data_IF_697300536228
#
_entry.id   IF_697300536228
#
_cell.length_a   1.000
_cell.length_b   1.000
_cell.length_c   1.000
_cell.angle_alpha   90.00
_cell.angle_beta   90.00
_cell.angle_gamma   90.00
#
_symmetry.space_group_name_H-M   'P 1'
#
loop_
_entity.id
_entity.type
_entity.pdbx_description
1 polymer ?
#
# COMPACT_ATOMS: atom_id res chain seq x y z
N UNK A 1 20.21 2.34 -17.54
CA UNK A 1 21.28 2.18 -16.47
C UNK A 1 22.06 3.69 -15.95
N UNK A 2 21.37 4.99 -16.52
CA UNK A 2 21.72 6.05 -15.49
C UNK A 2 20.89 6.70 -14.95
N UNK A 3 20.37 5.88 -14.13
CA UNK A 3 19.71 5.99 -12.80
C UNK A 3 20.25 6.03 -11.59
N UNK A 4 21.44 5.40 -11.58
CA UNK A 4 22.31 5.88 -10.67
C UNK A 4 22.99 7.31 -10.39
N UNK A 5 21.96 8.13 -9.74
CA UNK A 5 22.36 9.40 -9.56
C UNK A 5 23.26 9.44 -8.58
N UNK A 6 23.61 10.30 -8.45
CA UNK A 6 24.82 9.99 -6.69
C UNK A 6 23.93 10.74 -5.28
N UNK A 7 22.09 10.25 -5.61
CA UNK A 7 21.16 10.31 -4.83
C UNK A 7 21.74 8.89 -4.02
N UNK A 8 21.28 8.71 -2.55
CA UNK A 8 20.60 7.46 -1.83
C UNK A 8 19.28 7.52 -2.24
N UNK A 9 18.53 8.17 -2.85
CA UNK A 9 16.92 7.44 -3.09
C UNK A 9 16.65 8.49 -4.04
N UNK A 10 15.46 7.50 -5.07
CA UNK A 10 14.54 8.61 -5.68
C UNK A 10 13.41 7.93 -5.35
N UNK A 11 11.87 8.99 -6.09
CA UNK A 11 10.67 8.63 -6.00
C UNK A 11 10.66 7.72 -7.00
N UNK A 12 9.58 6.82 -7.04
CA UNK A 12 9.32 5.85 -7.58
C UNK A 12 7.87 6.60 -8.18
N UNK A 13 8.07 7.25 -9.14
CA UNK A 13 6.79 7.60 -9.97
C UNK A 13 6.35 6.40 -10.74
N UNK A 14 6.91 5.38 -11.03
CA UNK A 14 6.13 4.50 -11.86
C UNK A 14 5.47 3.89 -11.01
N UNK A 15 5.89 3.23 -9.98
CA UNK A 15 4.76 2.49 -9.37
C UNK A 15 3.76 3.53 -8.33
N UNK A 16 4.10 5.15 -8.03
CA UNK A 16 2.98 6.02 -7.94
C UNK A 16 1.90 5.87 -9.11
N UNK A 17 2.69 6.25 -10.40
CA UNK A 17 1.48 5.73 -11.29
C UNK A 17 0.60 4.37 -11.58
N UNK A 18 1.06 3.55 -11.01
CA UNK A 18 0.83 2.25 -11.31
C UNK A 18 -0.56 2.16 -10.23
N UNK A 19 0.04 2.29 -9.06
CA UNK A 19 -0.86 2.73 -8.12
C UNK A 19 -2.53 3.61 -8.36
N UNK A 20 -1.97 4.85 -8.73
CA UNK A 20 -3.00 5.97 -9.20
C UNK A 20 -3.76 5.12 -10.19
N UNK A 21 -3.31 4.36 -11.39
CA UNK A 21 -4.11 4.39 -12.65
C UNK A 21 -5.56 2.82 -11.81
N UNK A 22 -4.48 2.00 -10.95
CA UNK A 22 -5.59 0.70 -9.95
C UNK A 22 -6.90 1.97 -9.34
N UNK A 23 -6.55 2.92 -8.63
CA UNK A 23 -7.49 3.80 -7.97
C UNK A 23 -8.64 4.00 -8.97
N UNK A 24 -7.63 4.48 -9.94
CA UNK A 24 -9.01 5.18 -10.72
C UNK A 24 -9.71 4.35 -11.80
N UNK A 25 -9.30 3.21 -12.23
CA UNK A 25 -9.78 2.53 -12.31
C UNK A 25 -9.62 1.80 -14.09
N UNK A 26 -8.42 2.26 -14.13
CA UNK A 26 -7.86 2.35 -15.45
C UNK A 26 -6.54 1.36 -15.59
N UNK A 27 -6.71 1.01 -14.33
CA UNK A 27 -5.39 -0.07 -14.52
C UNK A 27 -5.39 -0.83 -13.10
N UNK A 28 -5.02 -2.49 -13.38
CA UNK A 28 -5.36 -3.46 -12.69
C UNK A 28 -3.87 -4.25 -11.57
N UNK A 29 -3.97 -4.49 -10.90
CA UNK A 29 -2.71 -6.04 -10.02
C UNK A 29 -1.97 -5.59 -10.98
N UNK A 30 -2.24 -6.11 -12.16
CA UNK A 30 -1.22 -6.97 -13.29
C UNK A 30 -0.24 -5.70 -13.14
N UNK A 31 -0.69 -4.35 -13.87
CA UNK A 31 0.10 -2.96 -13.70
C UNK A 31 0.96 -2.98 -12.33
N UNK A 32 0.84 -3.16 -11.11
CA UNK A 32 1.41 -3.01 -10.13
C UNK A 32 2.59 -3.80 -10.11
N UNK A 33 2.34 -5.09 -10.61
CA UNK A 33 3.12 -6.34 -10.76
C UNK A 33 4.32 -6.17 -11.57
N UNK A 34 3.87 -5.58 -13.03
CA UNK A 34 4.61 -5.38 -14.29
C UNK A 34 5.46 -4.23 -13.67
N UNK A 35 5.40 -3.30 -13.15
CA UNK A 35 6.52 -2.14 -12.70
C UNK A 35 7.41 -2.48 -11.93
N UNK A 36 6.65 -3.59 -10.58
CA UNK A 36 7.63 -3.81 -9.67
C UNK A 36 8.64 -5.43 -10.41
N UNK A 37 7.92 -5.21 -11.37
CA UNK A 37 8.69 -7.07 -12.32
C UNK A 37 10.01 -6.28 -12.71
N UNK A 38 10.18 -4.95 -12.58
CA UNK A 38 11.14 -4.08 -13.62
C UNK A 38 12.09 -3.55 -12.19
N UNK A 39 12.47 -4.37 -11.11
CA UNK A 39 12.85 -3.72 -10.59
C UNK A 39 14.75 -3.90 -10.35
N UNK A 40 15.07 -5.15 -11.66
CA UNK A 40 16.84 -4.92 -11.73
C UNK A 40 17.17 -3.86 -12.46
N UNK A 41 15.96 -2.81 -12.64
CA UNK A 41 16.67 -1.76 -13.70
C UNK A 41 17.40 -0.94 -12.40
N UNK A 42 17.04 -0.79 -11.01
CA UNK A 42 17.19 0.00 -10.01
C UNK A 42 18.25 -1.34 -9.28
N UNK A 43 19.53 -0.21 -8.88
CA UNK A 43 21.03 -0.58 -8.14
C UNK A 43 20.17 -1.49 -6.95
N UNK A 44 19.44 -0.56 -6.20
CA UNK A 44 18.70 -1.00 -4.87
C UNK A 44 17.44 -0.50 -4.70
N UNK A 45 16.34 -1.15 -5.43
CA UNK A 45 14.82 -0.99 -5.24
C UNK A 45 14.60 -0.75 -3.59
N UNK A 46 14.92 -1.27 -2.81
CA UNK A 46 14.67 -0.90 -1.01
C UNK A 46 14.49 0.45 -1.19
N UNK A 47 15.75 1.74 -1.65
CA UNK A 47 15.50 2.49 -1.23
C UNK A 47 15.26 3.86 -2.31
N UNK A 48 13.91 3.26 -2.96
CA UNK A 48 12.95 3.84 -3.67
C UNK A 48 12.34 4.75 -2.70
N UNK A 49 11.90 5.71 -2.30
CA UNK A 49 10.65 6.24 -2.00
C UNK A 49 9.57 5.95 -3.12
N UNK A 50 8.55 5.41 -1.91
CA UNK A 50 7.22 4.91 -2.44
C UNK A 50 6.20 5.77 -1.82
N UNK A 51 4.89 6.18 -2.85
CA UNK A 51 3.83 6.86 -2.33
C UNK A 51 2.63 6.49 -4.02
N UNK A 52 1.63 6.92 -3.67
CA UNK A 52 0.47 7.33 -4.38
C UNK A 52 -0.17 8.43 -4.83
N UNK A 53 -0.19 9.38 -3.10
CA UNK A 53 -0.42 10.76 -3.33
C UNK A 53 0.62 11.41 -2.58
N UNK A 54 0.81 12.72 -3.22
CA UNK A 54 1.60 14.11 -2.35
C UNK A 54 0.93 14.96 -2.03
N UNK A 55 1.64 15.96 -2.04
CA UNK A 55 1.08 17.72 -2.10
C UNK A 55 0.98 18.15 -3.39
N UNK A 56 1.03 17.28 -4.01
CA UNK A 56 0.77 18.14 -5.40
C UNK A 56 0.39 17.54 -6.70
N UNK A 57 -0.23 16.18 -6.24
CA UNK A 57 -0.89 15.30 -6.47
C UNK A 57 -2.41 15.26 -6.22
N UNK A 58 -3.79 14.78 -6.83
CA UNK A 58 -5.27 14.39 -6.28
C UNK A 58 -5.04 13.35 -5.72
N UNK A 59 -5.34 13.59 -4.24
CA UNK A 59 -5.61 12.16 -2.90
C UNK A 59 -6.15 11.46 -3.49
N UNK A 60 -5.22 9.77 -3.28
CA UNK A 60 -6.04 9.04 -3.90
C UNK A 60 -7.68 8.80 -3.45
N UNK A 61 -8.19 9.05 -2.11
CA UNK A 61 -9.21 8.79 -2.54
C UNK A 61 -10.60 9.59 -3.09
N UNK A 62 -9.87 10.70 -3.35
CA UNK A 62 -10.40 11.56 -4.41
C UNK A 62 -10.41 10.59 -5.89
N UNK A 63 -9.42 10.40 -6.43
CA UNK A 63 -9.13 9.66 -7.68
C UNK A 63 -9.79 7.95 -7.69
N UNK A 64 -10.12 7.67 -6.29
CA UNK A 64 -10.63 6.06 -5.85
C UNK A 64 -12.26 6.32 -5.96
N UNK A 65 -12.51 7.48 -6.05
CA UNK A 65 -14.39 7.98 -6.06
C UNK A 65 -14.82 7.53 -5.09
N UNK A 66 -13.96 7.72 -3.95
CA UNK A 66 -14.38 7.03 -2.32
C UNK A 66 -14.52 5.59 -2.32
N UNK A 67 -13.88 4.84 -3.16
CA UNK A 67 -13.52 3.66 -2.99
C UNK A 67 -12.50 3.18 -1.65
N UNK A 68 -13.15 3.10 -0.59
CA UNK A 68 -12.65 2.86 0.93
C UNK A 68 -11.62 1.52 0.45
N UNK A 69 -12.23 0.32 -0.16
CA UNK A 69 -11.72 -1.07 -0.41
C UNK A 69 -10.28 -0.64 -1.15
N UNK A 70 -10.18 -0.20 -2.17
CA UNK A 70 -9.24 0.21 -3.29
C UNK A 70 -7.89 0.95 -2.63
N UNK A 71 -8.54 2.03 -1.47
CA UNK A 71 -7.55 2.85 -0.81
C UNK A 71 -6.66 1.61 0.14
N UNK A 72 -7.80 0.96 0.82
CA UNK A 72 -7.14 -0.79 1.82
C UNK A 72 -6.03 -1.25 0.94
N UNK A 73 -6.47 -1.94 -0.85
CA UNK A 73 -5.57 -2.77 -1.28
C UNK A 73 -4.13 -1.53 -1.19
N UNK A 74 -4.51 -0.37 -1.74
CA UNK A 74 -3.37 0.50 -2.46
C UNK A 74 -2.22 0.75 -1.24
N UNK A 75 -2.99 0.55 0.40
CA UNK A 75 -2.27 1.23 1.42
C UNK A 75 -1.54 0.10 1.79
N UNK A 76 -2.19 -1.38 1.69
CA UNK A 76 -1.27 -2.39 1.68
C UNK A 76 -0.42 -2.63 1.37
N UNK A 77 -0.24 -2.57 -0.11
CA UNK A 77 1.06 -3.12 -1.35
C UNK A 77 1.81 -1.49 -0.90
N UNK A 78 1.49 -0.29 -0.55
CA UNK A 78 2.81 0.51 -0.62
C UNK A 78 3.43 0.58 1.01
N UNK A 79 2.60 -0.53 2.07
CA UNK A 79 3.22 -0.93 3.11
C UNK A 79 3.80 -2.19 3.37
N UNK A 80 3.41 -3.13 2.09
CA UNK A 80 4.31 -4.63 2.28
C UNK A 80 5.09 -4.91 0.99
N UNK A 81 5.45 -3.96 0.46
CA UNK A 81 6.35 -4.39 -1.26
C UNK A 81 7.58 -3.61 -0.63
N UNK A 82 8.10 -3.83 -1.38
CA UNK A 82 9.57 -2.86 -1.29
C UNK A 82 9.67 -1.43 -1.32
N UNK A 83 11.00 -0.77 -0.55
CA UNK A 83 10.58 0.70 -0.67
C UNK A 83 10.63 1.41 0.53
N UNK A 84 10.87 2.43 0.81
CA UNK A 84 10.62 3.22 1.71
C UNK A 84 9.18 4.14 1.10
N UNK A 85 8.44 3.54 1.79
CA UNK A 85 6.84 4.13 1.96
C UNK A 85 6.30 6.10 2.58
N UNK A 86 5.90 6.62 1.91
CA UNK A 86 5.80 7.89 2.09
C UNK A 86 4.29 7.91 2.17
N UNK A 87 3.38 8.45 2.94
CA UNK A 87 2.43 8.85 3.81
C UNK A 87 2.06 10.32 3.71
N UNK A 88 1.50 10.90 2.31
CA UNK A 88 0.99 12.63 2.73
C UNK A 88 -0.38 12.65 4.16
N UNK A 89 0.04 13.69 4.99
CA UNK A 89 -0.91 13.94 6.52
C UNK A 89 -2.42 14.01 5.67
N UNK A 90 -2.92 13.61 6.22
CA UNK A 90 -4.62 13.02 6.07
C UNK A 90 -4.70 12.30 4.96
N UNK A 91 -3.96 11.71 4.71
CA UNK A 91 -4.12 10.32 4.06
C UNK A 91 -5.07 8.88 4.79
N UNK A 92 -4.20 9.14 6.07
CA UNK A 92 -4.65 8.35 7.32
C UNK A 92 -6.04 8.46 7.72
N UNK A 93 -7.05 9.51 7.32
CA UNK A 93 -8.27 9.48 7.57
C UNK A 93 -9.05 10.06 6.30
N UNK A 94 -8.86 9.50 5.52
CA UNK A 94 -9.22 10.00 3.83
C UNK A 94 -9.11 11.12 3.44
N UNK A 95 -8.53 12.21 3.88
CA UNK A 95 -9.08 13.69 3.82
C UNK A 95 -8.90 13.65 1.60
N UNK A 96 -10.22 13.83 1.50
CA UNK A 96 -10.59 14.35 -0.23
C UNK A 96 -9.45 15.12 -0.85
N UNK A 97 -9.66 16.21 0.05
CA UNK A 97 -8.85 17.60 -0.95
C UNK A 97 -9.85 17.95 -1.87
N UNK A 98 -8.91 18.54 -2.88
CA UNK A 98 -9.95 19.09 -4.14
C UNK A 98 -8.67 19.17 -5.06
N UNK A 99 -9.72 19.79 -6.21
CA UNK A 99 -8.68 19.95 -7.43
C UNK A 99 -7.75 21.38 -7.44
N UNK A 100 -7.85 22.20 -6.82
CA UNK A 100 -6.62 23.09 -6.73
C UNK A 100 -5.54 23.05 -6.04
N UNK A 101 -4.66 23.52 -5.84
CA UNK A 101 -3.32 23.38 -5.28
C UNK A 101 -3.44 23.55 -3.37
N UNK A 102 -4.12 24.85 -3.11
CA UNK A 102 -4.94 24.97 -1.77
C UNK A 102 -5.73 23.80 -1.51
N UNK A 103 -6.48 23.30 -2.77
CA UNK A 103 -7.45 22.29 -1.92
C UNK A 103 -6.74 20.72 -1.54
N UNK A 104 -5.93 20.51 -2.48
CA UNK A 104 -4.60 19.51 -2.15
C UNK A 104 -3.89 19.54 -0.80
N UNK A 105 -3.84 20.62 -0.29
CA UNK A 105 -3.26 21.18 1.30
C UNK A 105 -4.11 21.32 2.32
N UNK A 106 -4.99 21.01 2.29
CA UNK A 106 -6.08 21.32 3.37
C UNK A 106 -5.80 20.92 4.27
N UNK A 107 -5.76 21.85 5.17
CA UNK A 107 -5.65 21.90 6.51
C UNK A 107 -5.78 20.29 7.41
N UNK A 108 -5.56 19.63 8.16
CA UNK A 108 -5.94 18.73 9.27
C UNK A 108 -7.02 19.09 10.00
N UNK A 109 -8.33 18.67 10.12
CA UNK A 109 -9.25 18.89 10.72
C UNK A 109 -8.90 18.54 12.39
N UNK A 110 -8.98 20.04 13.29
CA UNK A 110 -8.67 19.91 14.33
C UNK A 110 -7.11 20.66 14.95
N UNK A 111 -6.31 21.18 13.54
CA UNK A 111 -5.06 21.61 14.02
C UNK A 111 -4.80 22.86 13.72
N UNK A 112 -6.16 23.62 14.04
CA UNK A 112 -5.92 25.33 13.88
C UNK A 112 -7.15 25.77 15.04
N UNK A 113 -6.89 26.79 15.54
CA UNK A 113 -8.01 27.55 16.64
C UNK A 113 -8.83 27.99 15.94
N UNK A 114 -10.30 27.47 16.51
CA UNK A 114 -11.71 27.51 15.34
C UNK A 114 -12.15 26.08 14.77
N UNK A 115 -11.51 25.27 14.82
CA UNK A 115 -11.94 24.07 13.97
C UNK A 115 -12.59 23.67 14.94
N UNK A 116 -14.03 23.32 14.36
CA UNK A 116 -15.30 23.13 14.93
C UNK A 116 -14.93 21.40 15.78
N UNK A 117 -13.35 20.13 14.81
CA UNK A 117 -14.05 19.31 15.09
C UNK A 117 -12.26 18.96 15.25
N UNK A 118 -12.01 18.00 15.88
CA UNK A 118 -10.32 17.71 16.12
C UNK A 118 -10.37 15.87 15.65
N UNK A 119 -9.95 15.97 14.89
CA UNK A 119 -9.27 14.47 13.85
C UNK A 119 -8.43 13.82 14.48
N UNK A 120 -7.63 14.62 15.23
CA UNK A 120 -6.58 13.59 15.65
C UNK A 120 -7.35 12.74 17.26
N UNK A 121 -8.09 13.01 17.62
CA UNK A 121 -9.08 11.99 18.65
C UNK A 121 -9.49 11.23 18.08
N UNK A 122 -10.24 9.89 18.56
CA UNK A 122 -11.46 8.93 18.20
C UNK A 122 -12.54 9.59 17.57
N UNK A 123 -12.98 10.55 18.28
CA UNK A 123 -14.38 10.67 18.81
C UNK A 123 -14.55 11.97 17.96
N UNK A 124 -13.57 12.96 17.40
CA UNK A 124 -13.10 13.65 16.43
C UNK A 124 -13.65 13.41 14.75
N UNK A 125 -13.20 11.88 14.79
CA UNK A 125 -13.08 11.37 13.23
C UNK A 125 -14.96 11.02 13.36
N UNK A 126 -15.14 10.53 12.26
CA UNK A 126 -16.17 9.68 11.69
C UNK A 126 -16.23 8.26 11.85
N UNK A 127 -17.08 7.40 11.39
CA UNK A 127 -16.82 6.37 11.62
C UNK A 127 -16.10 5.48 10.37
N UNK A 128 -15.99 6.23 9.40
CA UNK A 128 -15.13 5.80 7.95
C UNK A 128 -13.76 6.35 7.92
N UNK A 129 -13.66 6.99 8.76
CA UNK A 129 -12.46 7.77 9.34
C UNK A 129 -11.46 7.26 10.41
N UNK A 130 -11.97 6.44 11.05
CA UNK A 130 -11.92 5.45 12.63
C UNK A 130 -11.76 3.92 11.32
N UNK A 131 -12.13 3.57 10.81
CA UNK A 131 -12.23 2.60 9.94
C UNK A 131 -10.50 3.07 9.38
N UNK A 132 -10.53 3.62 8.42
CA UNK A 132 -9.31 3.42 7.78
C UNK A 132 -7.74 3.98 8.59
N UNK A 133 -8.26 5.07 9.47
CA UNK A 133 -7.29 5.08 10.31
C UNK A 133 -6.76 3.83 11.11
N UNK A 134 -7.54 3.17 11.50
CA UNK A 134 -7.36 1.81 12.28
C UNK A 134 -6.22 0.50 11.64
N UNK A 135 -7.13 0.71 10.11
CA UNK A 135 -6.64 -0.36 9.33
C UNK A 135 -4.99 -0.11 8.93
N UNK A 136 -4.79 1.70 8.93
CA UNK A 136 -3.38 2.00 8.55
C UNK A 136 -2.68 1.73 9.45
N UNK A 137 -2.88 1.99 10.94
CA UNK A 137 -2.14 2.02 12.24
C UNK A 137 -1.89 0.73 12.41
N UNK A 138 -2.57 -0.90 11.72
CA UNK A 138 -2.31 -1.93 12.32
C UNK A 138 -1.01 -2.06 10.88
N UNK A 139 -1.67 -1.86 9.86
CA UNK A 139 -0.50 -2.16 8.73
C UNK A 139 0.95 -1.59 9.16
N UNK A 140 1.13 0.01 9.79
CA UNK A 140 2.57 0.55 10.38
C UNK A 140 2.94 -0.30 11.07
N UNK A 141 2.14 -0.64 12.14
CA UNK A 141 2.56 -1.23 12.99
C UNK A 141 3.00 -2.95 12.58
N UNK A 142 2.27 -3.64 11.82
CA UNK A 142 2.90 -5.04 11.02
C UNK A 142 4.16 -4.61 10.68
N UNK A 143 4.29 -3.70 10.00
CA UNK A 143 5.83 -3.26 9.03
C UNK A 143 6.51 -2.81 9.90
N UNK A 144 6.75 -2.09 11.12
CA UNK A 144 7.34 -2.13 12.13
C UNK A 144 8.32 -3.26 12.98
N UNK A 145 7.11 -4.16 12.97
CA UNK A 145 7.20 -5.16 13.96
C UNK A 145 7.81 -6.61 13.55
N UNK A 146 7.48 -6.52 12.08
CA UNK A 146 8.25 -7.68 10.73
C UNK A 146 9.18 -7.36 10.26
N UNK A 147 10.51 -7.76 10.14
CA UNK A 147 11.49 -7.39 9.57
C UNK A 147 11.63 -7.51 8.41
N UNK A 148 10.31 -8.52 7.87
CA UNK A 148 10.27 -9.03 6.52
C UNK A 148 9.61 -8.12 5.58
N UNK A 149 9.21 -7.17 6.15
CA UNK A 149 8.21 -6.42 5.58
C UNK A 149 9.00 -5.03 4.95
N UNK A 150 10.22 -4.63 6.43
CA UNK A 150 11.16 -3.32 5.55
C UNK A 150 11.87 -3.90 5.10
N UNK A 151 12.87 -5.19 5.48
CA UNK A 151 14.74 -5.54 4.78
C UNK A 151 14.26 -6.59 4.19
N UNK A 152 13.44 -7.66 3.90
CA UNK A 152 13.47 -8.86 3.86
C UNK A 152 13.08 -8.64 2.08
N UNK A 153 13.48 -9.60 1.29
CA UNK A 153 13.32 -9.98 -0.36
C UNK A 153 12.02 -10.13 -0.56
N UNK A 154 11.44 -9.44 -1.59
CA UNK A 154 10.18 -9.55 -2.30
C UNK A 154 10.52 -10.94 -3.78
N UNK A 155 9.60 -11.81 -3.13
CA UNK A 155 9.34 -12.78 -4.65
C UNK A 155 8.19 -12.58 -5.13
N UNK A 156 7.63 -12.48 -6.18
CA UNK A 156 6.35 -11.93 -6.14
C UNK A 156 5.57 -12.76 -7.58
N UNK A 157 4.64 -13.07 -7.87
CA UNK A 157 3.96 -13.78 -8.96
C UNK A 157 2.50 -12.85 -9.88
N UNK A 158 2.96 -13.11 -11.23
CA UNK A 158 1.62 -12.36 -11.96
C UNK A 158 0.40 -12.45 -11.16
N UNK A 159 -0.39 -11.33 -11.36
CA UNK A 159 -1.80 -11.89 -10.97
C UNK A 159 -2.64 -12.52 -11.94
N UNK A 160 -3.12 -13.96 -11.93
CA UNK A 160 -3.95 -14.54 -12.94
C UNK A 160 -4.70 -13.71 -13.82
N UNK A 161 -4.79 -13.64 -14.93
CA UNK A 161 -6.05 -12.72 -15.67
C UNK A 161 -7.29 -13.07 -15.17
N UNK A 162 -7.78 -14.59 -14.69
CA UNK A 162 -9.60 -14.18 -14.41
C UNK A 162 -9.39 -14.31 -13.28
N UNK A 163 -8.56 -13.66 -12.16
CA UNK A 163 -8.84 -13.77 -10.41
C UNK A 163 -8.37 -12.54 -9.87
N UNK A 164 -7.56 -11.48 -10.62
CA UNK A 164 -6.77 -10.27 -10.33
C UNK A 164 -6.89 -10.50 -8.89
N UNK A 165 -5.94 -11.48 -8.49
CA UNK A 165 -5.10 -11.69 -7.14
C UNK A 165 -4.24 -11.73 -7.13
N UNK A 166 -3.14 -10.44 -6.43
CA UNK A 166 -1.70 -10.14 -6.28
C UNK A 166 -0.98 -10.95 -5.29
N UNK A 167 0.03 -11.78 -5.43
CA UNK A 167 0.07 -12.60 -4.84
C UNK A 167 2.18 -12.72 -4.54
N UNK A 168 2.40 -12.32 -3.63
CA UNK A 168 3.51 -11.86 -3.06
C UNK A 168 4.30 -12.56 -1.89
N UNK A 169 5.24 -12.89 -1.36
CA UNK A 169 6.58 -13.54 -0.42
C UNK A 169 7.10 -11.79 -0.17
N UNK A 170 7.28 -11.86 1.20
CA UNK A 170 8.80 -11.05 2.00
C UNK A 170 9.12 -11.75 2.52
N UNK A 171 10.68 -12.16 2.24
CA UNK A 171 10.94 -13.54 2.91
C UNK A 171 12.34 -12.40 3.83
N UNK A 172 12.17 -12.95 4.99
CA UNK A 172 13.25 -12.20 6.13
C UNK A 172 14.04 -13.72 6.33
N UNK A 173 14.86 -13.50 7.34
CA UNK A 173 15.67 -14.13 8.55
C UNK A 173 15.16 -15.12 8.88
N UNK A 174 14.00 -14.65 9.46
CA UNK A 174 13.34 -16.00 10.91
C UNK A 174 11.92 -15.80 9.70
N UNK A 175 11.66 -14.94 9.28
CA UNK A 175 10.09 -15.37 8.55
C UNK A 175 10.13 -14.96 7.42
N UNK A 176 8.54 -15.36 6.95
CA UNK A 176 8.13 -15.99 5.59
C UNK A 176 6.67 -14.72 5.89
N UNK A 177 6.31 -13.79 4.99
CA UNK A 177 4.86 -12.75 4.96
C UNK A 177 4.42 -13.08 3.94
N UNK A 178 3.61 -13.95 3.66
CA UNK A 178 2.92 -14.39 2.44
C UNK A 178 1.62 -12.72 2.21
N UNK A 179 1.62 -11.86 1.21
CA UNK A 179 0.66 -11.52 1.03
C UNK A 179 -0.25 -11.35 -0.10
N UNK A 180 -1.57 -11.21 -0.05
CA UNK A 180 -2.66 -11.25 -0.83
C UNK A 180 -3.27 -10.09 -0.97
N UNK A 181 -3.75 -9.70 -1.91
CA UNK A 181 -4.21 -9.04 -2.66
C UNK A 181 -5.36 -9.10 -3.32
N UNK A 182 -6.63 -8.91 -2.82
CA UNK A 182 -7.66 -9.03 -3.92
C UNK A 182 -8.21 -7.68 -4.77
N UNK A 183 -8.08 -7.70 -6.13
CA UNK A 183 -8.87 -6.70 -6.75
C UNK A 183 -10.28 -6.92 -6.81
N UNK A 184 -11.07 -7.82 -6.37
CA UNK A 184 -12.10 -8.42 -7.22
C UNK A 184 -13.49 -8.00 -6.01
N UNK A 185 -14.18 -7.72 -6.45
CA UNK A 185 -15.44 -7.34 -5.08
C UNK A 185 -16.16 -8.57 -3.79
N UNK A 186 -15.58 -9.41 -4.37
CA UNK A 186 -15.49 -10.93 -4.24
C UNK A 186 -14.71 -11.94 -3.87
N UNK A 187 -15.01 -12.65 -3.03
CA UNK A 187 -14.09 -13.80 -1.97
C UNK A 187 -13.58 -14.74 -3.55
N UNK A 188 -12.44 -14.45 -3.45
CA UNK A 188 -11.55 -15.43 -4.58
C UNK A 188 -10.61 -16.55 -3.25
N UNK A 189 -11.38 -18.00 -4.18
CA UNK A 189 -10.10 -19.12 -3.87
C UNK A 189 -8.55 -19.06 -4.66
N UNK A 190 -7.34 -18.71 -3.79
CA UNK A 190 -6.24 -18.61 -4.33
C UNK A 190 -5.11 -19.93 -4.29
N UNK A 191 -5.16 -20.36 -5.52
CA UNK A 191 -3.70 -21.49 -5.52
C UNK A 191 -2.62 -20.86 -5.03
N UNK A 192 -1.96 -22.02 -3.80
CA UNK A 192 -0.62 -21.41 -3.50
C UNK A 192 0.17 -22.56 -4.02
N UNK A 193 0.17 -23.47 -4.74
CA UNK A 193 0.57 -24.43 -5.41
C UNK A 193 2.36 -24.18 -5.65
N UNK A 194 2.33 -22.68 -6.40
CA UNK A 194 3.29 -21.92 -6.78
C UNK A 194 4.62 -21.84 -5.89
N UNK A 195 3.62 -21.87 -4.56
CA UNK A 195 4.34 -21.17 -3.56
C UNK A 195 5.18 -22.85 -2.37
N UNK A 196 4.74 -23.77 -3.07
CA UNK A 196 5.27 -25.23 -2.77
C UNK A 196 7.13 -25.32 -2.44
N UNK A 197 7.53 -23.98 -3.06
CA UNK A 197 9.24 -24.06 -2.82
C UNK A 197 9.50 -23.46 -1.38
N UNK A 198 8.43 -22.83 -0.76
CA UNK A 198 8.37 -21.98 0.40
C UNK A 198 7.61 -22.34 1.33
N UNK A 199 6.47 -22.82 0.93
CA UNK A 199 5.52 -23.65 2.33
C UNK A 199 4.75 -25.28 1.54
N UNK A 200 5.40 -25.97 2.52
CA UNK A 200 4.59 -27.59 2.77
C UNK A 200 3.12 -27.69 3.24
N UNK A 201 2.78 -28.85 3.13
CA UNK A 201 1.47 -29.51 3.96
C UNK A 201 1.27 -29.33 5.17
N UNK A 202 2.17 -29.18 5.96
CA UNK A 202 2.41 -29.01 7.21
C UNK A 202 2.60 -27.57 7.95
N UNK A 203 2.84 -26.68 6.91
CA UNK A 203 2.91 -24.95 6.70
C UNK A 203 1.63 -24.59 7.44
N UNK A 204 1.61 -23.85 8.14
CA UNK A 204 0.24 -23.03 9.04
C UNK A 204 0.58 -21.43 8.98
N UNK A 205 -0.24 -20.95 8.60
CA UNK A 205 -0.01 -19.59 8.11
C UNK A 205 -1.20 -18.40 9.68
N UNK A 206 -0.73 -17.75 9.81
CA UNK A 206 -1.15 -17.26 10.85
C UNK A 206 -1.89 -15.60 10.18
N UNK A 207 -3.31 -15.34 10.29
CA UNK A 207 -3.92 -13.90 9.48
C UNK A 207 -2.92 -12.94 10.30
N UNK A 208 -2.15 -11.98 10.17
CA UNK A 208 -1.84 -11.08 10.33
C UNK A 208 -2.66 -9.44 10.68
N UNK A 209 -3.54 -9.91 9.75
CA UNK A 209 -4.71 -8.99 9.98
C UNK A 209 -5.75 -8.91 11.03
N UNK A 210 -5.92 -10.00 11.24
CA UNK A 210 -7.24 -10.47 12.45
C UNK A 210 -6.63 -11.21 13.64
N UNK A 211 -5.35 -11.83 13.39
CA UNK A 211 -4.67 -12.12 14.56
C UNK A 211 -5.24 -13.89 14.65
N UNK A 212 -6.18 -14.54 13.71
CA UNK A 212 -6.80 -16.12 13.43
C UNK A 212 -5.67 -16.72 12.73
N UNK A 213 -5.16 -18.13 13.32
CA UNK A 213 -4.96 -19.17 12.82
C UNK A 213 -5.22 -19.80 11.86
#
# INVERSE_FOLDING_TARGET
>A
RDFETNLPCVMDFPLSQAFRQYLEGEGSLQSVYGVLAQDFLYSDPKNLLTFFDNHDMARGILIAKSNVSKIKQVMTMLLTTRGIPQLLYGTEINIKGGKSHVDLRANFPGGFPGNKRNAFTETGRTQAQNEIFSYLRKLLHLRKTHKALTLGKMVHYPPPFDSDVYKYLRIGEDEIVLVLVNGQPHKQRVDLSELSHWFDSQSRFLNLMTAEA
#
